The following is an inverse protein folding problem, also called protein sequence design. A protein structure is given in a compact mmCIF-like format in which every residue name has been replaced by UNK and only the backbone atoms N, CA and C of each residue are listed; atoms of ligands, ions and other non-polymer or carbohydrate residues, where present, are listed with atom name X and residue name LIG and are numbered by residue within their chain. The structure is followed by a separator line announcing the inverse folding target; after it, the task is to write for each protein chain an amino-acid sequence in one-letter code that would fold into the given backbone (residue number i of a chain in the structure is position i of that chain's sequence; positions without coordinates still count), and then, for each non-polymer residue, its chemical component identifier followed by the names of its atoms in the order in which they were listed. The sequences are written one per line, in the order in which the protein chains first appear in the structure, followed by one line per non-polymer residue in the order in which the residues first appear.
data_IF_309626169829
#
_entry.id   IF_309626169829
#
_cell.length_a   1.000
_cell.length_b   1.000
_cell.length_c   1.000
_cell.angle_alpha   90.00
_cell.angle_beta   90.00
_cell.angle_gamma   90.00
#
_symmetry.space_group_name_H-M   'P 1'
#
loop_
_entity.id
_entity.type
_entity.pdbx_description
1 polymer ?
#
# COMPACT_ATOMS: atom_id res chain seq x y z
N UNK A 1 -0.85 -14.71 -0.19
CA UNK A 1 0.04 -13.85 -0.36
C UNK A 1 1.08 -13.96 -0.12
N UNK A 2 2.21 -13.45 -0.70
CA UNK A 2 3.94 -13.18 0.57
C UNK A 2 3.97 -12.11 0.60
N UNK A 3 4.78 -11.81 1.56
CA UNK A 3 5.23 -10.44 1.88
C UNK A 3 6.48 -10.13 1.67
N UNK A 4 7.36 -9.35 1.21
CA UNK A 4 8.55 -9.17 0.67
C UNK A 4 8.96 -7.46 1.30
N UNK A 5 9.50 -7.32 2.51
CA UNK A 5 9.81 -5.69 3.45
C UNK A 5 11.37 -5.08 2.77
N UNK A 6 11.66 -5.85 1.93
CA UNK A 6 13.07 -5.24 1.41
C UNK A 6 12.85 -3.60 0.99
N UNK A 7 11.65 -3.12 0.52
CA UNK A 7 11.40 -1.85 -0.18
C UNK A 7 10.61 -0.82 0.92
N UNK A 8 10.27 -1.74 2.38
CA UNK A 8 9.26 -0.80 3.14
C UNK A 8 10.77 0.68 3.60
N UNK A 9 9.56 1.45 3.61
CA UNK A 9 10.32 3.06 4.03
C UNK A 9 10.40 2.99 4.95
N UNK A 10 11.01 3.25 5.83
CA UNK A 10 10.87 3.17 7.14
C UNK A 10 11.07 4.80 8.04
N UNK A 11 11.36 5.79 6.95
CA UNK A 11 11.19 6.89 7.24
C UNK A 11 10.29 7.96 6.11
N UNK A 12 10.16 8.95 6.31
CA UNK A 12 9.27 9.85 6.07
C UNK A 12 7.58 9.75 6.63
N UNK A 13 6.44 10.77 5.30
CA UNK A 13 5.45 10.36 6.33
C UNK A 13 4.40 9.23 6.36
N UNK A 14 4.41 8.07 5.13
CA UNK A 14 4.34 6.78 5.43
C UNK A 14 5.22 5.79 5.72
N UNK A 15 6.26 5.87 6.57
CA UNK A 15 7.27 5.08 6.88
C UNK A 15 6.62 4.51 7.87
N UNK A 16 7.31 3.16 8.09
CA UNK A 16 7.38 2.55 9.41
C UNK A 16 7.62 2.60 10.89
N UNK A 17 8.35 3.59 10.87
CA UNK A 17 9.31 4.27 12.22
C UNK A 17 8.65 4.37 13.17
N UNK A 18 7.24 4.84 12.89
CA UNK A 18 6.53 5.96 13.88
C UNK A 18 4.90 5.19 13.73
N UNK A 19 4.72 3.85 13.33
CA UNK A 19 3.44 3.48 13.05
C UNK A 19 3.09 3.11 14.85
N UNK A 20 1.70 3.45 14.97
CA UNK A 20 1.45 3.11 16.38
C UNK A 20 1.06 1.97 16.72
N UNK A 21 1.35 1.03 17.94
CA UNK A 21 1.48 -0.57 17.88
C UNK A 21 -0.05 -1.03 18.05
N UNK A 22 -1.22 -0.62 18.19
CA UNK A 22 -2.28 -1.15 17.72
C UNK A 22 -2.21 -1.08 16.17
N UNK A 23 -2.31 -0.09 15.46
CA UNK A 23 -2.29 -0.28 14.07
C UNK A 23 -0.97 -1.43 13.35
N UNK A 24 0.35 -1.71 14.32
CA UNK A 24 0.84 -2.58 13.55
C UNK A 24 0.23 -3.83 13.90
N UNK A 25 -0.71 -4.15 15.20
CA UNK A 25 -1.13 -4.98 15.28
C UNK A 25 -2.19 -5.91 14.40
N UNK A 26 -2.61 -4.39 14.11
CA UNK A 26 -4.36 -4.77 12.74
C UNK A 26 -3.62 -4.75 11.42
N UNK A 27 -2.15 -4.38 11.11
CA UNK A 27 -1.61 -4.89 9.84
C UNK A 27 -1.08 -5.86 9.87
N UNK A 28 -0.90 -6.81 11.10
CA UNK A 28 -0.42 -7.90 10.59
C UNK A 28 -1.37 -9.05 10.74
N UNK A 29 -2.56 -8.60 11.46
CA UNK A 29 -3.65 -9.36 10.84
C UNK A 29 -4.40 -9.59 9.72
N UNK A 30 -4.28 -8.64 9.21
CA UNK A 30 -4.85 -8.09 7.74
C UNK A 30 -3.83 -8.70 6.76
N UNK A 31 -2.78 -8.42 7.17
CA UNK A 31 -1.91 -9.34 6.60
C UNK A 31 -1.83 -10.98 6.41
N UNK A 32 -1.60 -11.59 7.60
CA UNK A 32 -2.75 -13.03 7.80
C UNK A 32 -4.05 -13.30 6.98
N UNK A 33 -4.87 -12.45 7.28
CA UNK A 33 -6.12 -12.94 6.29
C UNK A 33 -6.03 -12.91 4.72
N UNK A 34 -4.82 -11.78 4.45
CA UNK A 34 -4.56 -11.79 3.04
C UNK A 34 -3.93 -12.89 2.33
N UNK A 35 -2.86 -13.33 3.71
CA UNK A 35 -2.31 -15.29 3.14
C UNK A 35 -2.87 -15.83 2.44
N UNK A 36 -4.21 -16.06 2.61
CA UNK A 36 -5.02 -17.02 2.73
C UNK A 36 -5.82 -17.09 1.16
N UNK A 37 -5.29 -15.63 0.82
CA UNK A 37 -6.21 -15.64 -0.53
C UNK A 37 -5.34 -15.44 -1.71
N UNK A 38 -5.71 -15.61 -2.95
CA UNK A 38 -4.98 -15.51 -4.09
C UNK A 38 -4.45 -14.13 -4.57
N UNK A 39 -3.92 -13.35 -5.88
CA UNK A 39 -4.00 -12.51 -6.21
C UNK A 39 -5.10 -11.95 -6.65
N UNK A 40 -5.37 -12.92 -7.52
CA UNK A 40 -7.37 -13.26 -8.73
C UNK A 40 -7.92 -12.41 -7.03
N UNK A 41 -8.10 -12.93 -6.33
CA UNK A 41 -9.06 -12.84 -5.00
C UNK A 41 -9.14 -11.75 -4.63
N UNK A 42 -7.51 -11.14 -4.03
CA UNK A 42 -8.00 -10.18 -3.57
C UNK A 42 -8.17 -8.57 -4.26
N UNK A 43 -7.87 -8.83 -5.67
CA UNK A 43 -7.57 -7.59 -7.03
C UNK A 43 -9.26 -7.81 -7.56
N UNK A 44 -10.04 -9.24 -7.45
CA UNK A 44 -11.61 -9.17 -7.93
C UNK A 44 -12.36 -9.20 -7.48
N UNK A 45 -12.31 -8.95 -5.79
CA UNK A 45 -13.39 -8.61 -5.23
C UNK A 45 -14.08 -7.42 -4.89
N UNK A 46 -15.62 -7.54 -4.62
CA UNK A 46 -16.62 -6.62 -4.26
C UNK A 46 -15.81 -5.66 -3.41
N UNK A 47 -16.36 -4.50 -3.49
CA UNK A 47 -15.44 -3.33 -2.76
C UNK A 47 -14.59 -2.77 -2.50
N UNK A 48 -13.67 -4.18 -3.70
CA UNK A 48 -11.87 -3.25 -4.15
C UNK A 48 -10.85 -3.48 -2.57
N UNK A 49 -10.61 -5.14 -2.27
CA UNK A 49 -9.79 -4.63 -1.11
C UNK A 49 -8.13 -4.17 -1.97
N UNK A 50 -8.04 -4.80 -2.87
CA UNK A 50 -7.03 -4.27 -3.66
C UNK A 50 -6.72 -3.42 -5.19
N UNK A 51 -6.11 -2.46 -5.32
CA UNK A 51 -6.59 -1.95 -6.22
C UNK A 51 -4.94 -1.69 -6.65
N UNK A 52 -4.45 -1.54 -8.10
CA UNK A 52 -3.65 -1.13 -8.83
C UNK A 52 -3.99 0.41 -9.14
N UNK A 53 -2.84 1.41 -9.55
CA UNK A 53 -2.74 2.33 -9.83
C UNK A 53 -1.44 2.73 -11.00
N UNK A 54 -1.68 3.61 -12.32
CA UNK A 54 -0.72 3.89 -12.67
C UNK A 54 0.14 4.93 -12.02
N UNK A 55 1.64 4.68 -11.88
CA UNK A 55 2.51 5.79 -11.22
C UNK A 55 2.57 7.10 -12.06
N UNK A 56 2.40 6.96 -13.08
CA UNK A 56 2.11 8.29 -14.28
C UNK A 56 1.24 9.49 -13.52
N UNK A 57 0.09 8.92 -13.34
CA UNK A 57 -1.13 9.51 -12.64
C UNK A 57 -1.17 9.56 -11.05
N UNK A 58 0.08 9.54 -10.01
CA UNK A 58 0.18 9.27 -9.09
C UNK A 58 0.28 11.23 -8.26
N UNK A 59 -0.69 11.49 -7.59
CA UNK A 59 -1.14 12.76 -7.29
C UNK A 59 -0.48 13.38 -6.31
N UNK A 60 0.32 12.34 -5.98
CA UNK A 60 0.71 13.16 -4.92
C UNK A 60 2.26 13.02 -4.64
N UNK A 61 3.00 14.15 -4.62
CA UNK A 61 4.44 14.47 -5.49
C UNK A 61 5.50 13.77 -4.48
N UNK A 62 4.99 14.27 -3.10
CA UNK A 62 5.95 13.65 -2.00
C UNK A 62 6.24 11.87 -2.07
N UNK A 63 5.16 11.67 -2.12
CA UNK A 63 5.50 9.91 -2.57
C UNK A 63 5.95 9.58 -3.49
N UNK A 64 5.78 10.19 -4.96
CA UNK A 64 6.69 10.29 -6.20
C UNK A 64 8.14 10.46 -5.90
N UNK A 65 8.62 11.38 -5.00
CA UNK A 65 9.92 11.78 -4.17
C UNK A 65 10.62 11.03 -3.76
N UNK A 66 9.50 9.60 -2.75
CA UNK A 66 10.00 8.97 -1.52
C UNK A 66 10.49 7.24 -2.34
N UNK A 67 9.72 7.75 -3.50
CA UNK A 67 9.66 6.08 -4.39
C UNK A 67 11.13 6.67 -5.16
N UNK A 68 11.51 7.76 -5.40
CA UNK A 68 12.77 7.96 -6.08
C UNK A 68 13.82 7.77 -4.81
N UNK A 69 13.68 8.01 -3.67
CA UNK A 69 14.60 7.80 -2.76
C UNK A 69 14.95 6.81 -2.70
N UNK A 70 13.70 5.61 -2.23
CA UNK A 70 14.05 4.42 -2.32
C UNK A 70 14.18 3.63 -3.90
N UNK A 71 14.37 3.86 -4.73
CA UNK A 71 15.27 3.85 -6.25
C UNK A 71 13.89 2.89 -6.82
N UNK A 72 12.90 3.24 -6.93
CA UNK A 72 11.31 2.20 -7.03
C UNK A 72 10.67 3.52 -8.34
N UNK A 73 11.46 4.44 -8.54
CA UNK A 73 11.28 5.09 -9.86
C UNK A 73 11.35 4.64 -11.19
N UNK A 74 11.57 3.43 -11.33
CA UNK A 74 11.45 2.78 -12.67
C UNK A 74 10.45 2.15 -12.55
N UNK A 75 9.63 1.80 -11.31
CA UNK A 75 8.48 1.13 -11.35
C UNK A 75 7.20 2.06 -12.41
N UNK A 76 6.11 1.09 -12.69
CA UNK A 76 5.32 1.63 -13.70
C UNK A 76 3.74 1.76 -13.27
N UNK A 77 3.69 0.84 -12.23
CA UNK A 77 2.15 0.40 -11.69
C UNK A 77 2.97 0.14 -9.80
N UNK A 78 1.69 0.93 -8.70
CA UNK A 78 1.57 0.83 -7.72
C UNK A 78 0.43 0.23 -7.02
N UNK A 79 0.28 -0.65 -6.30
CA UNK A 79 -0.70 -1.51 -5.70
C UNK A 79 -0.93 -0.64 -4.17
N UNK A 80 -2.20 -1.28 -4.29
CA UNK A 80 -2.56 -0.52 -2.60
C UNK A 80 -3.86 -1.67 -2.15
N UNK A 81 -3.14 -2.60 -0.33
CA UNK A 81 -3.95 -2.98 0.07
C UNK A 81 -5.36 -2.35 0.68
N UNK A 82 -6.26 -2.63 0.93
CA UNK A 82 -7.55 -1.76 2.06
C UNK A 82 -7.08 -2.35 2.88
N UNK A 83 -6.87 -1.22 4.39
CA UNK A 83 -6.27 -1.91 5.62
C UNK A 83 -8.15 -1.58 6.42
N UNK A 84 -8.05 -1.46 7.73
CA UNK A 84 -8.77 -0.76 8.61
C UNK A 84 -9.30 0.52 8.43
N UNK A 85 -10.31 1.30 8.49
CA UNK A 85 -11.15 2.37 8.40
C UNK A 85 -10.14 2.82 7.28
N UNK A 86 -9.44 3.97 7.27
CA UNK A 86 -8.96 4.91 5.97
C UNK A 86 -7.47 4.24 5.77
N UNK A 87 -7.01 2.82 6.56
CA UNK A 87 -5.55 2.86 6.13
C UNK A 87 -5.16 1.95 5.13
N UNK A 88 -4.65 2.37 4.37
CA UNK A 88 -3.87 1.67 2.87
C UNK A 88 -2.28 1.23 3.02
N UNK A 89 -2.23 0.10 2.77
CA UNK A 89 -0.81 -0.33 2.61
C UNK A 89 -0.49 -0.10 1.15
N UNK A 90 0.82 0.66 0.25
CA UNK A 90 0.90 0.70 -0.47
C UNK A 90 2.44 -0.69 -1.10
N UNK A 91 2.31 -0.84 -1.93
CA UNK A 91 3.37 -2.06 -2.71
C UNK A 91 3.52 -2.17 -3.68
N UNK A 92 4.39 -2.99 -4.72
CA UNK A 92 4.60 -3.60 -6.19
C UNK A 92 3.93 -5.32 -5.68
N UNK A 93 3.06 -5.66 -6.65
CA UNK A 93 2.95 -7.06 -7.14
C UNK A 93 3.87 -7.76 -7.85
N UNK A 94 4.48 -8.74 -7.50
CA UNK A 94 5.25 -9.84 -8.33
C UNK A 94 4.99 -10.92 -8.26
N UNK A 95 4.08 -11.54 -9.19
CA UNK A 95 3.59 -12.77 -8.69
C UNK A 95 2.91 -12.94 -7.62
N UNK A 96 2.77 -13.98 -6.83
CA UNK A 96 2.28 -13.98 -5.65
C UNK A 96 3.24 -13.29 -4.43
N UNK A 97 3.38 -12.18 -4.77
CA UNK A 97 4.89 -11.44 -3.80
C UNK A 97 3.92 -10.35 -3.48
N UNK A 98 4.07 -9.43 -2.48
CA UNK A 98 3.55 -8.31 -2.04
C UNK A 98 4.73 -7.58 -1.96
N UNK A 99 5.33 -6.67 -2.23
CA UNK A 99 6.42 -5.48 -2.00
C UNK A 99 6.20 -4.73 -1.13
N UNK A 100 6.23 -5.04 -0.03
CA UNK A 100 5.71 -3.35 0.49
C UNK A 100 6.41 -2.46 0.67
N UNK A 101 6.19 -1.26 0.62
CA UNK A 101 6.52 0.11 0.71
C UNK A 101 6.09 1.35 1.90
N UNK A 102 5.19 1.62 1.76
CA UNK A 102 4.55 2.47 2.25
C UNK A 102 3.03 2.14 3.29
N UNK A 103 3.51 2.53 4.63
CA UNK A 103 1.90 2.57 5.35
C UNK A 103 1.12 3.86 4.99
N UNK A 104 0.28 4.04 4.94
CA UNK A 104 -0.78 5.41 4.61
C UNK A 104 -1.96 4.96 5.54
N UNK A 105 -1.96 5.46 6.50
CA UNK A 105 -3.23 6.05 7.55
C UNK A 105 -4.49 6.55 7.17
N UNK A 106 -4.52 7.68 6.45
CA UNK A 106 -5.40 8.57 6.42
C UNK A 106 -5.17 8.82 4.87
N UNK A 107 -4.84 7.56 3.89
CA UNK A 107 -5.54 8.05 2.22
C UNK A 107 -4.83 9.52 1.42
N UNK A 108 -3.27 9.90 2.09
CA UNK A 108 -3.04 10.57 1.79
C UNK A 108 -2.37 10.85 0.06
N UNK A 109 -1.57 9.30 0.06
CA UNK A 109 -0.79 9.21 -1.09
C UNK A 109 -2.13 9.42 -2.30
N UNK A 110 -3.14 8.92 -2.26
CA UNK A 110 -3.75 8.56 -3.44
C UNK A 110 -4.88 9.12 -2.68
N UNK A 111 -5.43 10.46 -2.90
CA UNK A 111 -7.25 10.74 -1.80
C UNK A 111 -7.91 10.54 -3.24
N UNK A 112 -8.91 10.37 -2.51
CA UNK A 112 -10.53 10.07 -3.52
C UNK A 112 -10.87 11.59 -3.96
N UNK A 113 -11.15 11.14 -5.47
CA UNK A 113 -11.66 12.54 -6.13
C UNK A 113 -13.51 13.29 -5.46
N UNK A 114 -13.74 11.98 -4.55
CA UNK A 114 -14.96 12.02 -4.35
C UNK A 114 -15.46 12.60 -3.52
N UNK A 115 -15.35 14.30 -3.38
CA UNK A 115 -15.97 15.20 -2.67
C UNK A 115 -17.29 14.95 -1.84
N UNK A 116 -17.47 14.22 -0.69
CA UNK A 116 -18.78 14.12 0.21
C UNK A 116 -19.78 13.50 -0.30
N UNK A 117 -20.43 12.29 -0.61
CA UNK A 117 -21.79 12.05 0.00
C UNK A 117 -22.18 12.29 1.30
#
# INVERSE_FOLDING_TARGET
MCWRFEHVDHEGPWGFSEVAGEDLCDLLRKLRDFERMSVRELFHQSGGLAKSYDLEGLPNKQAKERLEHLRLADQTQISRLRMNGPGRLYGFVDGNIFHVVFWDPEHAIWPSTKKHT
#
